data_IF_086782490386
#
_entry.id   IF_086782490386
#
_cell.length_a   1.000
_cell.length_b   1.000
_cell.length_c   1.000
_cell.angle_alpha   90.00
_cell.angle_beta   90.00
_cell.angle_gamma   90.00
#
_symmetry.space_group_name_H-M   'P 1'
#
loop_
_entity.id
_entity.type
_entity.pdbx_description
1 polymer ?
#
# COMPACT_ATOMS: atom_id res chain seq x y z
N UNK A 1 13.56 25.31 -20.69
CA UNK A 1 14.33 25.41 -19.84
C UNK A 1 15.56 24.79 -20.87
N UNK A 2 16.63 24.95 -21.11
CA UNK A 2 17.60 24.56 -21.33
C UNK A 2 18.76 24.61 -20.55
N UNK A 3 18.54 24.35 -18.89
CA UNK A 3 19.67 23.64 -18.63
C UNK A 3 20.03 22.21 -18.64
N UNK A 4 21.35 21.99 -18.58
CA UNK A 4 22.09 20.81 -18.92
C UNK A 4 21.94 19.63 -17.70
N UNK A 5 22.70 18.68 -17.45
CA UNK A 5 22.56 18.33 -16.46
C UNK A 5 23.40 18.03 -15.40
N UNK A 6 24.62 18.63 -15.90
CA UNK A 6 25.70 19.09 -15.61
C UNK A 6 25.37 20.41 -14.74
N UNK A 7 24.47 21.63 -14.97
CA UNK A 7 24.04 22.79 -14.83
C UNK A 7 22.97 22.44 -13.74
N UNK A 8 21.90 21.31 -13.52
CA UNK A 8 21.22 21.12 -12.36
C UNK A 8 22.17 20.85 -11.56
N UNK A 9 22.54 19.66 -11.61
CA UNK A 9 24.09 18.96 -10.46
C UNK A 9 25.23 19.97 -9.90
N UNK A 10 25.20 21.53 -10.40
CA UNK A 10 25.66 22.28 -9.70
C UNK A 10 25.10 23.11 -9.11
N UNK A 11 24.43 24.08 -9.71
CA UNK A 11 23.33 25.13 -9.18
C UNK A 11 22.20 24.47 -8.16
N UNK A 12 21.59 23.42 -8.14
CA UNK A 12 21.50 22.89 -6.95
C UNK A 12 21.49 22.29 -5.74
N UNK A 13 23.24 22.29 -5.50
CA UNK A 13 24.06 22.12 -4.51
C UNK A 13 24.17 23.76 -4.00
N UNK A 14 24.10 23.20 -2.29
CA UNK A 14 24.21 24.41 -1.38
C UNK A 14 24.83 25.73 -1.80
N UNK A 15 24.74 26.54 -1.46
CA UNK A 15 25.81 28.04 -1.66
C UNK A 15 25.78 28.65 -3.16
N UNK A 16 25.00 27.69 -4.13
CA UNK A 16 25.30 28.20 -5.28
C UNK A 16 24.38 29.63 -5.68
N UNK A 17 25.21 30.59 -6.80
CA UNK A 17 24.42 31.77 -6.85
C UNK A 17 22.97 31.78 -7.18
N UNK A 18 22.56 30.57 -8.46
CA UNK A 18 21.47 30.00 -8.81
C UNK A 18 20.58 29.37 -8.52
N UNK A 19 20.91 29.05 -6.99
CA UNK A 19 20.14 27.94 -6.31
C UNK A 19 18.41 28.15 -6.22
N UNK A 20 18.44 29.57 -5.66
CA UNK A 20 17.11 30.07 -5.94
C UNK A 20 16.03 29.47 -6.74
N UNK A 21 16.66 30.10 -8.39
CA UNK A 21 16.57 30.16 -9.58
C UNK A 21 15.66 28.29 -10.19
N UNK A 22 17.41 27.83 -9.81
CA UNK A 22 16.78 26.30 -10.35
C UNK A 22 16.01 25.56 -9.17
N UNK A 23 15.94 25.68 -8.03
CA UNK A 23 14.81 25.61 -7.25
C UNK A 23 13.73 25.69 -7.81
N UNK A 24 13.50 27.01 -8.30
CA UNK A 24 11.94 27.41 -8.80
C UNK A 24 11.87 26.62 -9.93
N UNK A 25 12.40 26.38 -10.43
CA UNK A 25 12.65 26.19 -12.09
C UNK A 25 12.24 24.57 -12.22
N UNK A 26 12.73 24.01 -11.14
CA UNK A 26 12.83 22.64 -10.84
C UNK A 26 10.92 22.19 -10.19
N UNK A 27 10.84 23.09 -9.09
CA UNK A 27 9.32 22.66 -8.76
C UNK A 27 8.52 22.97 -9.90
N UNK A 28 8.51 24.08 -10.56
CA UNK A 28 7.59 24.38 -11.54
C UNK A 28 7.36 23.10 -12.57
N UNK A 29 8.52 22.17 -12.77
CA UNK A 29 8.50 21.47 -13.83
C UNK A 29 7.59 20.40 -13.17
N UNK A 30 8.30 20.02 -11.60
CA UNK A 30 7.21 18.96 -10.57
C UNK A 30 6.46 18.82 -10.76
N UNK A 31 5.56 19.94 -10.25
CA UNK A 31 4.51 20.90 -10.05
C UNK A 31 3.58 20.81 -11.51
N UNK A 32 4.00 20.92 -12.36
CA UNK A 32 3.43 20.40 -13.66
C UNK A 32 2.80 19.29 -14.06
N UNK A 33 3.97 18.48 -13.94
CA UNK A 33 3.80 16.86 -14.17
C UNK A 33 3.06 16.42 -13.07
N UNK A 34 3.11 16.69 -11.75
CA UNK A 34 1.87 15.83 -10.70
C UNK A 34 0.58 16.09 -10.92
N UNK A 35 0.22 17.70 -11.40
CA UNK A 35 -0.88 18.32 -11.61
C UNK A 35 -1.43 17.35 -12.68
N UNK A 36 -0.76 17.18 -13.96
CA UNK A 36 -1.49 16.57 -14.90
C UNK A 36 -1.52 15.13 -14.65
N UNK A 37 -0.93 14.47 -13.73
CA UNK A 37 -0.92 13.25 -13.44
C UNK A 37 -2.13 13.35 -12.37
N UNK A 38 -2.62 14.27 -11.12
CA UNK A 38 -3.81 14.25 -10.82
C UNK A 38 -5.12 13.97 -11.28
N UNK A 39 -5.19 15.30 -12.39
CA UNK A 39 -6.39 15.68 -13.05
C UNK A 39 -6.51 14.15 -13.96
N UNK A 40 -5.75 13.67 -14.06
CA UNK A 40 -5.85 11.88 -14.76
C UNK A 40 -6.52 10.58 -13.88
N UNK A 41 -6.56 11.09 -12.97
CA UNK A 41 -7.25 9.99 -11.80
C UNK A 41 -8.77 10.57 -10.96
N UNK A 42 -9.41 9.44 -11.94
CA UNK A 42 -10.86 9.43 -11.63
C UNK A 42 -10.94 9.27 -10.42
N UNK A 43 -10.88 8.76 -9.70
CA UNK A 43 -10.61 8.69 -8.15
C UNK A 43 -10.98 10.37 -7.17
N UNK A 44 -9.90 10.87 -8.03
CA UNK A 44 -10.09 12.26 -7.55
C UNK A 44 -10.70 13.66 -8.39
N UNK A 45 -11.39 13.56 -8.89
CA UNK A 45 -12.85 14.13 -9.61
C UNK A 45 -13.65 15.21 -8.54
N UNK A 46 -13.94 14.37 -7.36
CA UNK A 46 -14.95 15.27 -6.33
C UNK A 46 -13.80 16.00 -5.58
N UNK A 47 -12.41 16.36 -5.97
CA UNK A 47 -12.18 17.75 -5.53
C UNK A 47 -11.82 18.91 -6.76
N UNK A 48 -11.88 20.34 -6.11
CA UNK A 48 -11.91 20.76 -6.81
C UNK A 48 -10.46 21.34 -7.48
N UNK A 49 -10.29 22.28 -8.37
CA UNK A 49 -9.35 22.30 -9.08
C UNK A 49 -7.85 23.10 -7.95
N UNK A 50 -8.33 24.00 -7.57
CA UNK A 50 -7.81 24.55 -6.25
C UNK A 50 -7.03 24.13 -5.30
N UNK A 51 -7.95 22.81 -5.10
CA UNK A 51 -7.24 21.21 -4.17
C UNK A 51 -6.29 20.32 -5.12
N UNK A 52 -6.32 19.91 -6.25
CA UNK A 52 -5.35 19.62 -6.69
C UNK A 52 -4.28 20.19 -7.15
N UNK A 53 -4.53 21.78 -7.14
CA UNK A 53 -3.33 22.67 -7.13
C UNK A 53 -2.28 22.38 -5.87
N UNK A 54 -3.10 22.87 -4.99
CA UNK A 54 -2.29 22.97 -3.72
C UNK A 54 -1.60 21.28 -3.28
N UNK A 55 -2.50 20.50 -3.26
CA UNK A 55 -1.70 18.47 -3.66
C UNK A 55 -0.51 18.76 -4.55
N UNK A 56 -0.18 18.94 -5.52
CA UNK A 56 0.60 19.33 -6.47
C UNK A 56 1.58 20.01 -6.00
N UNK A 57 1.36 21.17 -5.57
CA UNK A 57 2.75 21.91 -4.69
C UNK A 57 3.18 21.32 -3.77
N UNK A 58 2.11 20.46 -2.57
CA UNK A 58 2.72 19.99 -1.73
C UNK A 58 3.71 18.50 -2.08
N UNK A 59 3.30 17.80 -3.24
CA UNK A 59 4.26 16.41 -3.78
C UNK A 59 5.75 17.12 -4.19
N UNK A 60 5.05 18.19 -4.93
CA UNK A 60 6.52 18.73 -6.06
C UNK A 60 7.90 18.99 -4.90
N UNK A 61 6.76 19.87 -3.87
CA UNK A 61 8.00 20.15 -2.67
C UNK A 61 8.97 18.90 -1.86
N UNK A 62 7.48 17.75 -1.36
CA UNK A 62 8.35 16.51 -0.80
C UNK A 62 9.28 16.10 -2.15
N UNK A 63 8.76 15.73 -3.27
CA UNK A 63 9.66 14.83 -4.52
C UNK A 63 11.20 15.99 -4.19
N UNK A 64 10.87 17.90 -4.43
CA UNK A 64 11.94 18.36 -4.65
C UNK A 64 13.19 17.56 -3.67
N UNK A 65 12.62 17.77 -2.27
CA UNK A 65 13.55 17.15 -0.99
C UNK A 65 14.06 15.74 -1.40
N UNK A 66 13.38 14.62 -1.79
CA UNK A 66 14.10 13.74 -2.00
C UNK A 66 15.19 13.79 -2.89
N UNK A 67 14.84 14.46 -4.15
CA UNK A 67 15.32 15.00 -5.33
C UNK A 67 17.10 15.10 -4.96
N UNK A 68 17.42 16.35 -3.88
CA UNK A 68 18.02 17.48 -3.49
C UNK A 68 19.12 15.88 -2.32
N UNK A 69 18.28 15.22 -1.32
CA UNK A 69 18.92 13.99 -0.83
C UNK A 69 19.90 13.27 -1.45
N UNK A 70 19.11 13.23 -3.02
CA UNK A 70 19.97 11.91 -3.87
C UNK A 70 20.61 12.50 -5.27
N UNK A 71 20.95 13.89 -5.08
CA UNK A 71 21.72 14.22 -6.63
C UNK A 71 22.57 13.83 -6.24
N UNK A 72 23.70 13.38 -6.02
CA UNK A 72 25.06 12.20 -6.08
C UNK A 72 24.43 11.07 -6.80
N UNK A 73 23.39 10.55 -6.66
CA UNK A 73 23.17 8.92 -7.00
C UNK A 73 22.30 9.86 -8.57
N UNK A 74 22.66 10.29 -9.13
CA UNK A 74 22.17 10.79 -10.86
C UNK A 74 23.21 10.11 -11.47
N UNK A 75 23.35 9.81 -12.62
CA UNK A 75 24.02 8.96 -12.49
C UNK A 75 24.35 9.53 -14.75
N UNK A 76 23.57 10.75 -15.04
CA UNK A 76 23.59 11.16 -16.54
C UNK A 76 23.30 9.97 -17.32
N UNK A 77 22.82 9.00 -17.02
CA UNK A 77 22.00 8.05 -18.06
C UNK A 77 20.73 8.72 -18.74
N UNK A 78 20.07 9.94 -18.54
CA UNK A 78 19.01 10.41 -19.35
C UNK A 78 19.00 11.90 -19.12
N UNK A 79 18.24 12.58 -19.58
CA UNK A 79 17.70 14.01 -18.78
C UNK A 79 17.42 14.16 -17.23
N UNK A 80 18.17 14.93 -16.53
CA UNK A 80 18.06 15.22 -15.49
C UNK A 80 16.66 15.64 -14.87
N UNK A 81 15.74 15.88 -15.92
CA UNK A 81 14.51 16.39 -15.24
C UNK A 81 13.76 14.99 -15.93
N UNK A 82 14.21 14.22 -16.44
CA UNK A 82 13.20 13.22 -16.76
C UNK A 82 13.35 12.09 -15.50
N UNK A 83 14.88 11.91 -14.67
CA UNK A 83 15.22 10.85 -13.37
C UNK A 83 14.16 11.89 -12.59
N UNK A 84 14.34 13.11 -12.10
CA UNK A 84 13.38 14.17 -10.87
C UNK A 84 12.11 13.44 -11.73
N UNK A 85 11.43 13.63 -12.60
CA UNK A 85 10.12 13.63 -12.84
C UNK A 85 9.38 12.28 -12.56
N UNK A 86 10.44 10.79 -12.61
CA UNK A 86 10.53 9.66 -12.15
C UNK A 86 10.54 9.61 -10.71
N UNK A 87 11.26 10.41 -9.93
CA UNK A 87 11.02 10.82 -8.48
C UNK A 87 9.85 10.94 -7.58
N UNK A 88 9.46 12.23 -8.49
CA UNK A 88 8.45 13.08 -8.12
C UNK A 88 6.94 11.88 -8.84
N UNK A 89 6.88 11.28 -9.68
CA UNK A 89 5.79 10.57 -9.93
C UNK A 89 5.75 9.23 -9.07
N UNK A 90 6.47 8.41 -8.53
CA UNK A 90 6.68 7.42 -7.98
C UNK A 90 6.18 8.04 -5.88
N UNK A 91 6.69 9.00 -5.94
CA UNK A 91 6.36 10.08 -4.66
C UNK A 91 4.52 9.84 -4.73
N UNK A 92 4.53 10.79 -5.64
CA UNK A 92 2.97 11.26 -6.00
C UNK A 92 1.87 10.01 -5.50
N UNK A 93 2.50 8.84 -6.10
CA UNK A 93 1.84 7.39 -6.25
C UNK A 93 1.54 6.96 -4.82
N UNK A 94 2.78 6.72 -4.28
CA UNK A 94 3.07 6.60 -3.01
C UNK A 94 2.07 8.00 -1.77
N UNK A 95 2.03 9.03 -1.92
CA UNK A 95 1.16 9.87 -1.14
C UNK A 95 -0.47 9.64 -1.43
N UNK A 96 -0.62 9.71 -2.70
CA UNK A 96 -2.12 8.92 -2.66
C UNK A 96 -2.59 7.70 -2.59
N UNK A 97 -1.48 6.23 -2.54
CA UNK A 97 -2.07 5.12 -2.39
C UNK A 97 -2.09 5.41 -0.43
N UNK A 98 -1.57 6.26 0.25
CA UNK A 98 -1.66 6.55 1.92
C UNK A 98 -2.64 7.54 2.06
N UNK A 99 -3.52 8.16 1.07
CA UNK A 99 -4.02 8.94 1.50
C UNK A 99 -5.75 8.04 1.39
N UNK A 100 -5.37 7.04 0.37
CA UNK A 100 -6.91 6.42 0.39
C UNK A 100 -6.91 4.94 1.65
N UNK A 101 -5.73 5.15 2.06
CA UNK A 101 -5.73 4.14 3.46
C UNK A 101 -5.29 4.82 4.55
N UNK A 102 -5.46 6.21 4.92
CA UNK A 102 -5.15 6.64 6.09
C UNK A 102 -6.47 6.77 7.37
N UNK A 103 -7.55 6.72 6.96
CA UNK A 103 -8.55 6.58 7.28
C UNK A 103 -8.99 5.33 7.80
N UNK A 104 -8.27 4.30 7.45
CA UNK A 104 -8.20 2.57 7.46
C UNK A 104 -7.65 2.42 9.04
N UNK A 105 -8.44 2.28 9.57
CA UNK A 105 -7.71 1.66 10.75
C UNK A 105 -7.81 0.63 11.62
N UNK A 106 -6.65 -0.11 11.86
CA UNK A 106 -6.49 -1.80 11.91
C UNK A 106 -7.18 -2.14 13.16
N UNK A 107 -7.26 -1.28 14.15
CA UNK A 107 -8.24 -1.49 15.15
C UNK A 107 -9.39 -1.85 14.83
N UNK A 108 -9.65 -0.84 13.94
CA UNK A 108 -11.32 -0.40 13.65
C UNK A 108 -11.28 -2.19 12.98
N UNK A 109 -10.51 -2.41 12.23
CA UNK A 109 -11.04 -4.05 11.71
C UNK A 109 -11.12 -4.86 12.52
N UNK A 110 -10.60 -5.00 13.81
CA UNK A 110 -10.68 -6.07 14.64
C UNK A 110 -11.84 -5.58 15.79
N UNK A 111 -12.08 -4.57 15.69
CA UNK A 111 -13.32 -3.68 17.01
C UNK A 111 -14.60 -4.25 16.55
N UNK A 112 -14.80 -3.44 15.25
CA UNK A 112 -15.71 -3.57 14.57
C UNK A 112 -16.28 -4.56 14.02
N UNK A 113 -15.85 -5.82 13.78
CA UNK A 113 -16.30 -7.27 13.38
C UNK A 113 -16.20 -7.11 11.75
N UNK A 114 -16.99 -6.51 11.56
CA UNK A 114 -17.51 -6.71 10.26
C UNK A 114 -16.48 -7.34 9.31
N UNK A 115 -15.39 -6.87 8.68
CA UNK A 115 -14.72 -7.59 7.39
C UNK A 115 -14.31 -9.12 8.16
N UNK A 116 -13.76 -9.27 9.57
CA UNK A 116 -13.95 -10.20 10.00
C UNK A 116 -15.29 -10.89 10.55
N UNK A 117 -16.65 -10.71 10.33
CA UNK A 117 -17.59 -11.63 10.17
C UNK A 117 -17.86 -11.92 8.87
N UNK A 118 -17.13 -11.39 7.69
CA UNK A 118 -17.55 -11.66 6.37
C UNK A 118 -16.43 -13.03 5.94
N UNK A 119 -15.35 -13.05 6.82
CA UNK A 119 -14.49 -14.43 6.73
C UNK A 119 -15.04 -15.12 7.12
N UNK A 120 -15.86 -14.89 8.78
CA UNK A 120 -15.92 -16.20 9.80
C UNK A 120 -17.53 -16.68 9.23
N UNK A 121 -18.29 -15.44 8.84
CA UNK A 121 -19.58 -16.39 8.23
C UNK A 121 -19.47 -16.84 7.06
N UNK A 122 -19.53 -18.50 7.24
CA UNK A 122 -19.70 -19.42 5.95
C UNK A 122 -20.40 -18.81 5.02
N UNK A 123 -20.45 -19.36 3.77
CA UNK A 123 -20.82 -18.86 2.67
C UNK A 123 -22.42 -19.21 2.81
N UNK A 124 -23.61 -18.66 2.54
CA UNK A 124 -24.86 -19.41 2.48
C UNK A 124 -24.94 -19.99 1.15
N UNK A 125 -24.72 -21.51 1.45
CA UNK A 125 -24.06 -22.08 -0.12
C UNK A 125 -25.74 -22.98 -0.50
N UNK A 126 -25.98 -22.77 -1.42
CA UNK A 126 -27.45 -23.48 -1.94
C UNK A 126 -27.28 -25.09 -2.02
N UNK A 127 -26.07 -25.54 -1.93
CA UNK A 127 -25.57 -26.85 -1.94
C UNK A 127 -26.28 -27.82 -2.02
N UNK A 128 -27.03 -28.61 -2.90
CA UNK A 128 -27.98 -29.86 -2.27
C UNK A 128 -27.72 -31.10 -1.48
N UNK A 129 -26.28 -31.37 -1.03
CA UNK A 129 -25.91 -32.16 -0.20
C UNK A 129 -25.36 -31.86 1.20
N UNK A 130 -25.87 -32.30 2.14
CA UNK A 130 -26.44 -32.23 4.27
C UNK A 130 -24.61 -32.19 4.44
N UNK A 131 -23.63 -33.48 3.79
CA UNK A 131 -22.66 -34.00 4.83
C UNK A 131 -21.20 -32.75 3.91
N UNK A 132 -21.48 -32.33 2.29
CA UNK A 132 -20.78 -31.65 2.47
C UNK A 132 -20.72 -30.14 2.98
N UNK A 133 -21.59 -29.40 3.37
CA UNK A 133 -22.57 -28.62 4.00
C UNK A 133 -21.98 -28.41 5.45
N UNK A 134 -21.55 -30.11 6.15
CA UNK A 134 -21.10 -29.86 7.65
C UNK A 134 -19.49 -29.76 7.04
N UNK A 135 -18.95 -30.83 6.46
CA UNK A 135 -17.79 -30.34 5.93
C UNK A 135 -16.96 -29.05 6.15
N UNK A 136 -17.93 -28.09 5.05
CA UNK A 136 -17.40 -26.75 4.91
C UNK A 136 -17.34 -25.86 6.34
N UNK A 137 -18.69 -26.21 6.85
CA UNK A 137 -18.57 -25.61 8.09
C UNK A 137 -17.90 -26.28 9.65
N UNK A 138 -17.55 -26.83 9.42
CA UNK A 138 -16.37 -27.64 10.17
C UNK A 138 -15.05 -27.11 9.88
N UNK A 139 -14.46 -27.10 8.90
CA UNK A 139 -13.43 -26.07 8.13
C UNK A 139 -13.42 -24.33 8.41
N UNK A 140 -14.74 -23.65 8.42
CA UNK A 140 -14.76 -22.58 8.85
C UNK A 140 -14.66 -22.29 10.61
N UNK A 141 -15.61 -23.18 11.07
CA UNK A 141 -15.16 -22.99 12.39
C UNK A 141 -13.72 -23.37 13.00
N UNK A 142 -13.21 -24.20 12.15
CA UNK A 142 -11.57 -24.24 12.61
C UNK A 142 -11.00 -22.71 12.45
N UNK A 143 -11.27 -22.52 10.94
CA UNK A 143 -10.44 -21.09 10.71
C UNK A 143 -10.54 -20.22 11.46
N UNK A 144 -11.78 -19.54 12.43
CA UNK A 144 -12.89 -19.13 13.29
C UNK A 144 -11.45 -18.74 14.25
N UNK A 145 -11.57 -20.34 14.38
CA UNK A 145 -11.03 -20.64 15.98
C UNK A 145 -9.70 -19.46 16.46
N UNK A 146 -8.80 -20.53 14.83
CA UNK A 146 -7.42 -20.27 14.57
C UNK A 146 -7.39 -18.35 15.00
N UNK A 147 -8.06 -17.57 14.17
CA UNK A 147 -8.32 -16.65 13.87
C UNK A 147 -8.45 -15.70 15.04
N UNK A 148 -9.33 -16.34 15.93
CA UNK A 148 -9.63 -15.57 16.91
C UNK A 148 -8.98 -15.97 18.11
N UNK A 149 -8.55 -16.91 18.21
CA UNK A 149 -7.66 -17.39 19.87
C UNK A 149 -6.02 -17.90 19.72
N UNK A 150 -5.83 -18.23 18.39
CA UNK A 150 -4.23 -18.51 18.34
C UNK A 150 -3.44 -17.68 17.54
N UNK A 151 -3.90 -16.71 17.10
CA UNK A 151 -3.43 -15.59 15.94
C UNK A 151 -3.14 -14.32 17.41
N UNK A 152 -2.03 -13.90 17.17
CA UNK A 152 -1.47 -12.56 17.74
C UNK A 152 -2.76 -11.33 17.24
N UNK A 153 -2.73 -10.62 18.05
CA UNK A 153 -3.24 -9.31 17.40
C UNK A 153 -2.65 -8.43 15.88
N UNK A 154 -1.64 -8.25 16.15
CA UNK A 154 -0.27 -8.19 14.88
C UNK A 154 -0.92 -9.17 13.73
N UNK A 155 -0.84 -10.09 14.00
CA UNK A 155 -0.68 -11.84 12.71
C UNK A 155 -2.23 -10.97 12.56
N UNK A 156 -3.47 -11.17 13.19
CA UNK A 156 -4.71 -11.01 12.59
C UNK A 156 -4.74 -9.65 11.92
N UNK A 157 -4.43 -8.47 12.06
CA UNK A 157 -4.23 -7.20 11.67
C UNK A 157 -3.73 -6.99 10.35
N UNK A 158 -2.99 -8.01 10.22
CA UNK A 158 -1.87 -8.20 9.00
C UNK A 158 -2.51 -8.87 7.88
N UNK A 159 -3.20 -9.84 8.27
CA UNK A 159 -3.79 -11.01 7.52
C UNK A 159 -5.38 -9.97 7.09
N UNK A 160 -6.32 -9.85 7.95
CA UNK A 160 -7.32 -9.24 7.97
C UNK A 160 -7.23 -7.94 6.72
N UNK A 161 -6.02 -7.04 6.93
CA UNK A 161 -5.76 -5.44 6.19
C UNK A 161 -5.15 -6.33 4.53
N UNK A 162 -4.48 -7.18 4.50
CA UNK A 162 -4.22 -7.55 3.11
C UNK A 162 -4.89 -8.76 2.11
N UNK A 163 -5.18 -9.18 2.82
CA UNK A 163 -6.53 -10.67 2.50
C UNK A 163 -7.49 -10.16 1.97
N UNK A 164 -8.46 -9.61 2.82
CA UNK A 164 -9.74 -9.51 2.66
C UNK A 164 -9.77 -7.46 2.60
N UNK A 165 -8.85 -6.42 2.92
CA UNK A 165 -9.25 -5.37 2.47
C UNK A 165 -8.57 -5.05 1.68
N UNK A 166 -7.07 -5.82 1.23
CA UNK A 166 -6.44 -5.67 0.19
C UNK A 166 -5.53 -4.30 0.14
N UNK A 167 -5.35 -4.07 1.52
CA UNK A 167 -4.25 -3.15 1.74
C UNK A 167 -2.92 -3.49 1.56
N UNK A 168 -1.91 -2.70 0.64
CA UNK A 168 -0.83 -2.93 0.36
C UNK A 168 0.31 -3.06 1.90
N UNK A 169 1.02 -3.59 1.22
CA UNK A 169 2.04 -4.52 2.51
C UNK A 169 3.01 -3.31 2.79
N UNK A 170 3.46 -2.30 2.05
CA UNK A 170 3.86 -1.10 2.42
C UNK A 170 2.78 0.25 3.69
N UNK A 171 1.62 0.08 3.40
CA UNK A 171 0.38 0.80 3.53
C UNK A 171 0.55 -0.09 5.35
N UNK A 172 0.19 -1.19 5.30
CA UNK A 172 -0.01 -2.27 6.75
C UNK A 172 1.20 -1.78 7.37
N UNK A 173 2.46 -2.24 6.94
CA UNK A 173 3.82 -1.51 7.60
C UNK A 173 3.80 -0.07 8.18
N UNK A 174 3.54 0.39 7.88
CA UNK A 174 3.27 1.72 8.21
C UNK A 174 2.17 2.17 9.50
N UNK A 175 0.97 1.37 9.39
CA UNK A 175 -0.02 1.67 9.97
C UNK A 175 0.53 0.96 11.78
N UNK A 176 0.90 -0.62 11.48
CA UNK A 176 1.59 -1.17 12.26
C UNK A 176 2.77 -0.75 13.04
N UNK A 177 3.27 0.55 12.95
CA UNK A 177 4.82 1.27 12.72
C UNK A 177 5.89 0.48 12.59
N UNK A 178 5.98 -0.68 11.58
CA UNK A 178 7.06 -1.54 11.27
C UNK A 178 7.55 -1.47 9.96
N UNK A 179 8.21 -2.45 9.52
CA UNK A 179 8.54 -2.62 7.94
C UNK A 179 8.15 -3.53 7.27
N UNK A 180 8.22 -3.62 5.88
CA UNK A 180 7.24 -4.70 5.06
C UNK A 180 7.96 -6.12 5.64
N UNK A 181 9.54 -6.19 5.85
CA UNK A 181 9.70 -7.62 5.88
C UNK A 181 9.16 -7.96 7.20
N UNK A 182 8.76 -7.51 8.20
CA UNK A 182 8.03 -7.71 9.71
C UNK A 182 6.67 -7.94 9.08
N UNK A 183 5.91 -7.21 8.14
CA UNK A 183 4.83 -7.91 7.60
C UNK A 183 4.87 -9.05 7.06
N UNK A 184 5.63 -9.37 6.09
CA UNK A 184 5.62 -10.71 5.45
C UNK A 184 5.67 -11.59 6.38
N UNK A 185 6.63 -11.72 7.53
CA UNK A 185 6.35 -12.35 8.82
C UNK A 185 5.43 -12.80 9.45
N UNK A 186 4.60 -11.70 9.96
CA UNK A 186 3.49 -11.84 10.22
C UNK A 186 2.49 -12.87 9.17
N UNK A 187 2.37 -12.31 8.32
CA UNK A 187 1.38 -12.83 7.49
C UNK A 187 2.16 -14.25 7.59
N UNK A 188 3.23 -14.81 7.15
CA UNK A 188 3.58 -16.15 7.33
C UNK A 188 2.94 -16.81 8.05
N UNK A 189 3.70 -16.20 9.57
CA UNK A 189 3.32 -16.91 10.75
C UNK A 189 2.09 -17.77 11.06
N UNK A 190 0.90 -16.29 10.52
CA UNK A 190 -0.44 -16.53 10.84
C UNK A 190 -0.95 -17.69 9.64
N UNK A 191 -0.55 -17.56 8.38
CA UNK A 191 -0.85 -18.98 7.17
C UNK A 191 -0.13 -20.06 8.29
N UNK A 192 0.89 -20.78 8.86
CA UNK A 192 1.49 -21.50 9.37
C UNK A 192 0.70 -22.15 10.30
N UNK A 193 -0.13 -21.28 11.32
CA UNK A 193 -1.21 -21.68 12.47
C UNK A 193 -2.21 -22.32 11.70
N UNK A 194 -2.61 -21.59 10.84
CA UNK A 194 -3.92 -22.00 10.02
C UNK A 194 -3.90 -23.45 9.49
N UNK A 195 -2.49 -23.56 8.43
CA UNK A 195 -2.45 -24.83 7.95
C UNK A 195 -2.22 -26.07 8.96
N UNK A 196 -1.48 -25.76 10.11
CA UNK A 196 -1.24 -26.81 10.97
C UNK A 196 -2.74 -26.88 11.54
N UNK A 197 -3.69 -26.08 12.25
CA UNK A 197 -4.77 -26.85 12.28
C UNK A 197 -5.82 -27.63 11.20
N UNK A 198 -5.70 -26.91 10.13
CA UNK A 198 -6.43 -27.76 9.40
C UNK A 198 -5.99 -29.07 8.93
N UNK A 199 -4.58 -29.18 9.36
CA UNK A 199 -3.80 -30.40 8.82
C UNK A 199 -4.36 -31.88 9.84
N UNK A 200 -4.42 -30.99 11.49
CA UNK A 200 -4.94 -31.55 12.12
C UNK A 200 -6.76 -32.91 12.06
N UNK A 201 -7.52 -31.76 11.21
CA UNK A 201 -8.79 -32.71 10.68
C UNK A 201 -8.62 -33.62 9.97
N UNK A 202 -7.06 -34.10 9.54
CA UNK A 202 -6.93 -34.77 8.18
C UNK A 202 -7.39 -34.47 6.80
N UNK A 203 -7.57 -33.15 6.56
CA UNK A 203 -8.30 -32.79 5.58
C UNK A 203 -6.80 -32.67 4.78
N UNK A 204 -6.50 -33.13 3.44
CA UNK A 204 -5.50 -32.30 2.67
C UNK A 204 -5.71 -31.05 2.38
N UNK A 205 -4.71 -30.59 1.80
CA UNK A 205 -4.79 -28.96 1.41
C UNK A 205 -5.93 -28.86 -0.50
N UNK A 206 -5.71 -29.94 -0.77
CA UNK A 206 -6.27 -30.67 -2.49
C UNK A 206 -7.85 -30.57 -2.09
N UNK A 207 -7.91 -31.57 -1.33
CA UNK A 207 -9.02 -31.81 -0.61
C UNK A 207 -10.67 -30.46 0.16
N UNK A 208 -9.63 -29.98 0.99
CA UNK A 208 -10.12 -28.20 1.12
C UNK A 208 -10.03 -27.61 -0.06
N UNK A 209 -9.23 -27.26 -1.04
CA UNK A 209 -9.27 -26.83 -1.79
C UNK A 209 -10.75 -26.96 -3.29
N UNK A 210 -11.30 -28.41 -2.74
CA UNK A 210 -12.15 -29.48 -3.77
C UNK A 210 -13.48 -28.78 -3.29
N UNK A 211 -13.65 -28.78 -1.86
CA UNK A 211 -14.71 -28.71 -0.93
C UNK A 211 -14.94 -27.14 -1.40
N UNK A 212 -14.22 -26.59 -1.50
CA UNK A 212 -14.63 -25.26 -1.59
C UNK A 212 -14.92 -24.21 -3.43
N UNK A 213 -14.37 -25.75 -3.88
CA UNK A 213 -14.39 -24.84 -5.61
C UNK A 213 -15.61 -25.03 -6.00
#
# INVERSE_FOLDING_TARGET
>A
MERTNEAWLSELRDDHPKQAEAIEDLLQHLKRGVLAYLRTRSDLNYLAETELQHMSEDFAQEAFLKIKANLDKFEGKSKFTTWAAKIAANHTISELRRAKWRDFSLDAITESGTSLQEILTPPADQSSNPDTESERRQVWETLNDVINNELTERQRQALVAVRIENVPIAEVARMLNTNANNVYKLLHDARLKLKRRLQVLDMDAEYILNLFS
#
